data_IF_989376383929
#
_entry.id   IF_989376383929
#
_cell.length_a   1.000
_cell.length_b   1.000
_cell.length_c   1.000
_cell.angle_alpha   90.00
_cell.angle_beta   90.00
_cell.angle_gamma   90.00
#
_symmetry.space_group_name_H-M   'P 1'
#
loop_
_entity.id
_entity.type
_entity.pdbx_description
1 polymer ?
#
# COMPACT_ATOMS: atom_id res chain seq x y z
N UNK A 1 -2.77 -21.47 -13.79
CA UNK A 1 -2.84 -21.28 -12.15
C UNK A 1 -1.60 -20.03 -12.10
N UNK A 2 -1.75 -19.01 -11.50
CA UNK A 2 -0.74 -18.23 -11.43
C UNK A 2 0.29 -18.52 -10.06
N UNK A 3 1.71 -18.14 -10.45
CA UNK A 3 2.60 -18.48 -9.47
C UNK A 3 2.36 -17.98 -8.18
N UNK A 4 1.61 -16.59 -8.15
CA UNK A 4 1.20 -15.86 -7.49
C UNK A 4 -0.10 -16.74 -6.17
N UNK A 5 -0.36 -17.40 -7.20
CA UNK A 5 -1.71 -18.48 -6.10
C UNK A 5 -1.01 -19.71 -5.47
N UNK A 6 -0.23 -20.12 -6.01
CA UNK A 6 0.60 -21.63 -5.10
C UNK A 6 0.83 -20.96 -4.10
N UNK A 7 1.61 -19.50 -4.20
CA UNK A 7 2.67 -18.53 -3.18
C UNK A 7 1.77 -18.38 -2.03
N UNK A 8 0.46 -17.93 -2.50
CA UNK A 8 -0.15 -17.26 -1.60
C UNK A 8 -1.36 -18.82 -0.53
N UNK A 9 -2.09 -19.92 -1.42
CA UNK A 9 -2.30 -20.74 -0.86
C UNK A 9 -1.55 -21.72 -0.09
N UNK A 10 -0.06 -21.84 -0.15
CA UNK A 10 1.30 -22.02 0.59
C UNK A 10 1.23 -21.65 1.91
N UNK A 11 1.22 -20.40 2.22
CA UNK A 11 0.90 -19.48 3.17
C UNK A 11 -0.39 -19.56 4.20
N UNK A 12 -1.36 -19.42 3.50
CA UNK A 12 -2.92 -19.91 3.59
C UNK A 12 -2.56 -21.40 4.48
N UNK A 13 -2.06 -22.46 3.80
CA UNK A 13 -2.67 -23.77 4.21
C UNK A 13 -1.54 -23.87 5.55
N UNK A 14 -0.16 -23.27 5.65
CA UNK A 14 0.57 -22.97 7.01
C UNK A 14 -0.19 -22.66 7.92
N UNK A 15 -0.70 -21.50 7.44
CA UNK A 15 -1.28 -20.91 8.67
C UNK A 15 -2.69 -22.02 9.36
N UNK A 16 -3.08 -22.68 8.34
CA UNK A 16 -4.63 -23.44 9.20
C UNK A 16 -4.04 -24.74 9.97
N UNK A 17 -2.81 -25.45 9.11
CA UNK A 17 -2.00 -26.02 9.95
C UNK A 17 -1.55 -25.88 10.83
N UNK A 18 -1.19 -24.83 11.30
CA UNK A 18 -0.76 -24.07 12.68
C UNK A 18 -1.46 -24.57 14.14
N UNK A 19 -3.15 -24.62 13.61
CA UNK A 19 -3.86 -25.15 14.51
C UNK A 19 -4.02 -26.42 15.04
N UNK A 20 -3.31 -27.54 14.04
CA UNK A 20 -3.00 -28.97 14.45
C UNK A 20 -1.94 -28.91 15.65
N UNK A 21 -0.94 -27.58 15.70
CA UNK A 21 -0.23 -27.55 16.75
C UNK A 21 -0.68 -27.27 18.04
N UNK A 22 -0.83 -26.05 18.04
CA UNK A 22 -1.68 -25.64 18.73
C UNK A 22 -2.91 -25.18 19.80
N UNK A 23 -3.94 -26.08 18.60
CA UNK A 23 -5.63 -26.22 19.01
C UNK A 23 -5.50 -24.46 19.04
N UNK A 24 -6.41 -24.16 19.81
CA UNK A 24 -7.13 -23.26 20.32
C UNK A 24 -6.46 -22.45 21.28
N UNK A 25 -5.33 -22.68 21.84
CA UNK A 25 -4.50 -21.50 22.73
C UNK A 25 -3.57 -21.08 21.53
N UNK A 26 -3.21 -19.45 21.90
CA UNK A 26 -1.82 -18.93 21.32
C UNK A 26 -0.11 -19.11 22.07
N UNK A 27 0.68 -19.55 21.34
CA UNK A 27 2.06 -20.24 21.44
C UNK A 27 2.39 -18.76 22.43
N UNK A 28 3.26 -18.72 23.86
CA UNK A 28 3.54 -17.82 24.43
C UNK A 28 4.81 -17.18 23.97
N UNK A 29 4.05 -15.80 24.14
CA UNK A 29 4.85 -14.80 22.88
C UNK A 29 3.97 -14.20 22.01
N UNK A 30 2.79 -14.98 21.76
CA UNK A 30 1.93 -13.69 20.84
C UNK A 30 1.74 -14.89 19.04
N UNK A 31 0.83 -14.21 18.49
CA UNK A 31 0.58 -14.15 17.19
C UNK A 31 2.39 -14.50 15.99
N UNK A 32 2.94 -13.80 16.60
CA UNK A 32 4.58 -13.74 15.29
C UNK A 32 5.40 -15.10 15.86
N UNK A 33 5.00 -15.52 16.85
CA UNK A 33 5.55 -16.83 17.01
C UNK A 33 4.95 -18.60 16.63
N UNK A 34 3.96 -18.12 16.44
CA UNK A 34 3.51 -19.26 15.48
C UNK A 34 4.34 -20.21 14.44
N UNK A 35 4.75 -19.52 13.69
CA UNK A 35 5.46 -20.38 12.81
C UNK A 35 6.87 -20.69 13.33
N UNK A 36 8.05 -19.90 13.95
CA UNK A 36 9.06 -20.23 14.44
C UNK A 36 8.56 -21.54 15.51
N UNK A 37 7.59 -21.49 16.68
CA UNK A 37 7.71 -22.61 17.41
C UNK A 37 6.60 -23.70 16.55
N UNK A 38 6.32 -23.54 15.56
CA UNK A 38 5.43 -24.48 14.47
C UNK A 38 7.22 -25.62 14.10
N UNK A 39 7.64 -24.75 13.72
CA UNK A 39 9.24 -25.36 13.24
C UNK A 39 9.99 -26.03 14.35
N UNK A 40 10.29 -25.53 15.25
CA UNK A 40 11.06 -26.18 16.38
C UNK A 40 10.29 -27.50 16.91
N UNK A 41 8.65 -27.13 17.09
CA UNK A 41 8.05 -28.39 17.60
C UNK A 41 8.07 -29.81 16.61
N UNK A 42 8.53 -29.18 14.62
CA UNK A 42 8.42 -30.52 13.66
C UNK A 42 9.45 -31.30 14.01
N UNK A 43 10.51 -30.85 14.83
CA UNK A 43 11.73 -31.81 15.28
C UNK A 43 12.87 -31.44 13.56
N UNK A 44 12.52 -30.21 13.15
CA UNK A 44 13.43 -30.37 11.68
C UNK A 44 14.71 -30.37 12.10
N UNK A 45 16.12 -30.88 11.55
CA UNK A 45 17.32 -31.16 11.76
C UNK A 45 17.86 -29.32 11.97
N UNK A 46 18.49 -28.57 12.59
CA UNK A 46 18.93 -27.65 12.96
C UNK A 46 19.31 -27.19 11.20
N UNK A 47 19.88 -27.76 10.52
CA UNK A 47 20.41 -27.42 8.92
C UNK A 47 19.38 -27.04 8.77
N UNK A 48 18.20 -27.79 8.34
CA UNK A 48 16.76 -27.46 7.54
C UNK A 48 15.93 -25.64 8.22
N UNK A 49 16.15 -25.65 9.60
CA UNK A 49 15.91 -24.50 10.49
C UNK A 49 16.98 -23.21 9.92
N UNK A 50 18.06 -23.42 9.87
CA UNK A 50 18.84 -22.34 9.45
C UNK A 50 18.93 -21.86 7.94
N UNK A 51 18.82 -22.81 7.02
CA UNK A 51 18.36 -22.40 5.54
C UNK A 51 16.93 -21.85 5.58
N UNK A 52 16.02 -22.21 6.64
CA UNK A 52 14.62 -21.10 6.74
C UNK A 52 14.86 -19.63 6.94
N UNK A 53 15.67 -19.79 8.08
CA UNK A 53 15.87 -18.33 8.54
C UNK A 53 16.71 -17.78 7.58
N UNK A 54 17.64 -18.41 6.59
CA UNK A 54 18.26 -17.70 5.47
C UNK A 54 17.47 -16.84 4.29
N UNK A 55 16.79 -17.98 4.43
CA UNK A 55 15.59 -17.40 2.98
C UNK A 55 14.65 -16.57 3.75
N UNK A 56 13.99 -16.38 4.73
CA UNK A 56 13.39 -15.47 5.29
C UNK A 56 13.75 -13.95 5.56
N UNK A 57 15.32 -13.84 5.75
CA UNK A 57 15.55 -12.86 5.78
C UNK A 57 16.07 -12.34 4.17
N UNK A 58 16.46 -12.99 3.72
CA UNK A 58 17.33 -12.58 1.92
C UNK A 58 15.68 -12.35 1.44
N UNK A 59 14.60 -12.60 1.58
CA UNK A 59 12.99 -12.32 1.14
C UNK A 59 13.06 -10.96 1.63
N UNK A 60 12.64 -10.91 3.17
CA UNK A 60 12.62 -10.00 3.66
C UNK A 60 13.60 -9.03 3.31
N UNK A 61 14.91 -8.58 2.74
CA UNK A 61 16.06 -7.46 2.76
C UNK A 61 15.51 -7.12 1.16
N UNK A 62 15.35 -8.21 0.62
CA UNK A 62 15.15 -8.23 -0.91
C UNK A 62 13.83 -6.96 -1.19
N UNK A 63 12.86 -7.62 -0.48
CA UNK A 63 11.36 -6.54 -0.43
C UNK A 63 11.75 -5.44 -0.15
N UNK A 64 12.37 -5.20 1.08
CA UNK A 64 12.52 -4.06 1.78
C UNK A 64 13.14 -2.96 0.86
N UNK A 65 14.59 -3.51 0.27
CA UNK A 65 15.08 -2.91 -0.74
C UNK A 65 14.21 -2.31 -1.89
N UNK A 66 13.45 -2.90 -2.08
CA UNK A 66 13.24 -2.58 -3.88
C UNK A 66 11.71 -1.89 -3.27
N UNK A 67 11.32 -1.70 -2.02
CA UNK A 67 9.79 -0.79 -1.61
C UNK A 67 10.56 0.69 -1.43
N UNK A 68 11.74 -0.06 -0.52
CA UNK A 68 12.43 1.70 0.06
C UNK A 68 12.85 2.39 -1.54
N UNK A 69 13.69 2.16 -2.44
CA UNK A 69 14.38 1.70 -3.66
C UNK A 69 13.30 3.24 -4.22
N UNK A 70 11.76 2.27 -4.62
CA UNK A 70 10.86 2.64 -5.06
C UNK A 70 10.43 3.89 -4.76
N UNK A 71 9.61 4.24 -3.27
CA UNK A 71 9.61 4.76 -2.42
C UNK A 71 10.20 6.21 -2.70
N UNK A 72 11.91 6.11 -2.66
CA UNK A 72 12.60 7.60 -3.03
C UNK A 72 12.94 7.95 -4.13
N UNK A 73 12.46 6.74 -4.87
CA UNK A 73 12.80 7.53 -6.38
C UNK A 73 11.32 8.45 -6.54
N UNK A 74 10.41 7.80 -6.62
CA UNK A 74 8.73 8.62 -6.77
C UNK A 74 9.14 9.93 -5.90
N UNK A 75 9.74 9.94 -4.75
CA UNK A 75 9.50 11.51 -4.34
C UNK A 75 10.66 12.04 -5.36
N UNK A 76 12.05 11.68 -5.36
CA UNK A 76 13.16 12.51 -6.03
C UNK A 76 12.99 12.37 -7.55
N UNK A 77 11.88 11.66 -8.03
CA UNK A 77 11.36 12.11 -9.68
C UNK A 77 10.51 12.79 -9.79
N UNK A 78 8.92 12.75 -9.18
CA UNK A 78 8.18 12.99 -9.21
C UNK A 78 7.67 14.32 -8.69
N UNK A 79 8.17 14.19 -7.48
CA UNK A 79 8.19 15.95 -6.54
C UNK A 79 9.16 17.07 -6.25
N UNK A 80 10.20 16.46 -6.69
CA UNK A 80 11.49 17.68 -6.48
C UNK A 80 12.23 17.65 -7.88
N UNK A 81 12.58 16.51 -8.90
CA UNK A 81 13.04 16.72 -10.35
C UNK A 81 11.75 17.54 -10.90
N UNK A 82 10.37 16.74 -11.10
CA UNK A 82 9.11 17.40 -11.73
C UNK A 82 8.53 18.54 -11.49
N UNK A 83 8.35 18.76 -9.99
CA UNK A 83 8.21 20.16 -9.95
C UNK A 83 8.88 20.95 -9.26
N UNK A 84 9.91 21.09 -8.47
CA UNK A 84 10.46 21.86 -7.88
C UNK A 84 11.86 22.23 -8.52
N UNK A 85 12.32 21.30 -9.45
CA UNK A 85 13.78 21.68 -9.56
C UNK A 85 13.76 20.94 -11.29
N UNK A 86 13.23 21.29 -12.32
CA UNK A 86 13.30 20.53 -13.41
C UNK A 86 14.79 20.22 -14.18
N UNK A 87 15.95 20.91 -13.86
CA UNK A 87 17.23 21.49 -14.48
C UNK A 87 18.28 20.30 -13.79
N UNK A 88 17.80 19.58 -12.49
CA UNK A 88 18.51 19.12 -11.99
C UNK A 88 19.21 18.29 -12.45
N UNK A 89 20.85 18.45 -12.40
CA UNK A 89 21.45 17.12 -12.66
C UNK A 89 21.41 15.93 -11.88
N UNK A 90 21.83 15.01 -12.99
CA UNK A 90 21.50 13.58 -12.64
C UNK A 90 22.79 13.08 -11.21
N UNK A 91 23.92 13.27 -11.17
CA UNK A 91 24.38 13.13 -10.21
C UNK A 91 23.93 14.16 -8.88
N UNK A 92 23.30 14.74 -8.99
CA UNK A 92 22.36 15.38 -7.71
C UNK A 92 21.17 14.84 -7.46
N UNK A 93 20.85 13.69 -8.66
CA UNK A 93 19.57 13.87 -8.37
C UNK A 93 19.43 12.27 -7.73
N UNK A 94 21.01 11.32 -7.49
CA UNK A 94 20.96 9.88 -7.22
C UNK A 94 21.43 10.15 -5.68
N UNK A 95 22.17 11.36 -5.33
CA UNK A 95 22.49 11.93 -4.40
C UNK A 95 21.34 11.94 -3.50
N UNK A 96 20.29 12.49 -3.51
CA UNK A 96 19.42 12.98 -3.19
C UNK A 96 18.09 11.89 -3.22
N UNK A 97 18.23 11.20 -3.91
CA UNK A 97 17.66 9.72 -3.87
C UNK A 97 18.25 8.62 -2.33
N UNK A 98 19.61 8.62 -2.49
CA UNK A 98 20.37 7.71 -0.87
C UNK A 98 19.83 8.41 0.19
N UNK A 99 20.12 9.98 -0.34
CA UNK A 99 19.68 10.64 1.42
C UNK A 99 17.95 10.20 1.53
N UNK A 100 17.43 10.30 0.80
CA UNK A 100 15.91 10.62 1.15
C UNK A 100 15.96 8.22 1.79
N UNK A 101 16.77 7.38 0.55
CA UNK A 101 16.20 6.14 1.78
C UNK A 101 17.21 5.83 2.85
N UNK A 102 18.29 6.62 3.23
CA UNK A 102 18.64 6.74 4.71
C UNK A 102 17.22 7.45 5.78
N UNK A 103 16.76 8.11 5.21
CA UNK A 103 15.87 8.55 6.05
C UNK A 103 14.40 8.06 6.11
N UNK A 104 14.12 7.59 5.04
CA UNK A 104 13.23 6.52 5.19
C UNK A 104 13.27 4.66 5.80
N UNK A 105 14.72 4.81 6.08
CA UNK A 105 15.45 3.32 6.44
C UNK A 105 15.68 3.50 8.20
N UNK A 106 15.29 5.14 8.59
CA UNK A 106 15.92 5.36 9.70
C UNK A 106 14.34 5.79 10.50
N UNK A 107 12.94 6.14 9.83
CA UNK A 107 12.19 6.57 10.01
C UNK A 107 11.37 4.93 10.40
N UNK A 108 11.65 3.92 9.19
CA UNK A 108 11.51 2.65 9.61
C UNK A 108 11.88 1.89 10.98
N UNK A 109 13.17 2.27 11.31
CA UNK A 109 13.65 1.78 12.44
C UNK A 109 13.06 2.29 13.53
N UNK A 110 12.69 3.40 13.51
CA UNK A 110 12.08 4.31 15.17
C UNK A 110 10.57 3.64 14.73
N UNK A 111 10.12 3.47 13.95
CA UNK A 111 8.29 2.61 14.05
C UNK A 111 8.57 1.17 14.38
N UNK A 112 9.76 0.33 14.26
CA UNK A 112 10.14 -0.82 14.21
C UNK A 112 10.23 -0.52 15.84
N UNK A 113 10.79 -0.08 16.42
CA UNK A 113 10.91 -0.33 18.07
C UNK A 113 9.67 -0.07 19.05
N UNK A 114 8.62 0.34 18.00
CA UNK A 114 7.26 -0.20 18.81
C UNK A 114 7.29 -1.39 18.96
N UNK A 115 6.95 -2.10 20.00
CA UNK A 115 6.00 -3.40 20.41
C UNK A 115 4.77 -3.56 19.99
N UNK A 116 4.67 -3.80 18.82
CA UNK A 116 3.31 -3.91 18.35
C UNK A 116 3.57 -4.98 17.14
N UNK A 117 2.65 -6.14 16.87
CA UNK A 117 2.56 -7.36 16.60
C UNK A 117 2.63 -7.33 15.08
N UNK A 118 3.40 -7.75 14.36
CA UNK A 118 3.50 -7.49 12.70
C UNK A 118 2.22 -7.40 11.68
N UNK A 119 1.62 -8.33 12.56
CA UNK A 119 -0.40 -8.72 11.40
C UNK A 119 -0.40 -7.31 11.92
N UNK A 120 -0.68 -6.27 12.87
CA UNK A 120 -1.13 -5.51 13.81
C UNK A 120 -0.75 -3.97 12.80
N UNK A 121 0.37 -4.16 12.47
CA UNK A 121 1.58 -3.09 11.71
C UNK A 121 1.18 -2.99 9.94
N UNK A 122 0.67 -4.78 9.79
CA UNK A 122 0.44 -4.87 8.17
C UNK A 122 -1.31 -4.09 8.37
N UNK A 123 -1.89 -4.52 9.52
CA UNK A 123 -3.29 -4.14 9.16
C UNK A 123 -3.49 -2.33 9.12
N UNK A 124 -2.96 -1.37 9.72
CA UNK A 124 -2.41 -0.20 9.77
C UNK A 124 -1.99 0.18 8.52
N UNK A 125 -0.70 -0.63 7.76
CA UNK A 125 -0.27 0.40 6.31
C UNK A 125 -1.36 -0.26 5.10
N UNK A 126 -1.65 -1.83 5.11
CA UNK A 126 -2.62 -1.93 4.20
C UNK A 126 -4.19 -1.19 4.39
N UNK A 127 -4.92 -0.59 5.57
CA UNK A 127 -5.61 -0.06 5.52
C UNK A 127 -5.08 1.17 5.13
N UNK A 128 -4.38 2.28 5.33
CA UNK A 128 -4.28 3.38 4.98
C UNK A 128 -3.89 3.70 3.34
N UNK A 129 -3.81 2.53 2.59
CA UNK A 129 -2.96 2.39 1.53
C UNK A 129 -4.97 2.14 0.69
N UNK A 130 -5.65 0.80 1.16
CA UNK A 130 -6.83 0.35 0.40
C UNK A 130 -7.57 1.69 0.57
N UNK A 131 -7.81 2.63 2.20
CA UNK A 131 -8.54 3.46 2.63
C UNK A 131 -8.35 4.90 1.50
N UNK A 132 -7.16 5.19 1.02
CA UNK A 132 -7.12 6.14 0.11
C UNK A 132 -6.98 5.96 -0.78
N UNK A 133 -7.12 5.07 -1.60
CA UNK A 133 -6.65 4.57 -2.97
C UNK A 133 -7.84 3.84 -3.76
N UNK A 134 -8.27 2.89 -3.25
CA UNK A 134 -8.90 1.97 -3.72
C UNK A 134 -10.14 2.41 -3.68
N UNK A 135 -11.11 3.10 -3.48
CA UNK A 135 -12.28 3.81 -3.86
C UNK A 135 -12.03 5.59 -4.64
N UNK A 136 -11.22 6.07 -4.44
CA UNK A 136 -11.03 7.04 -5.76
C UNK A 136 -10.88 6.29 -7.18
N UNK A 137 -9.95 5.35 -7.03
CA UNK A 137 -9.39 4.19 -8.60
C UNK A 137 -10.66 3.62 -8.80
N UNK A 138 -11.68 2.92 -7.72
CA UNK A 138 -13.26 2.15 -8.29
C UNK A 138 -13.66 3.07 -8.71
N UNK A 139 -14.26 4.38 -8.19
CA UNK A 139 -15.14 5.10 -9.12
C UNK A 139 -14.30 5.86 -10.25
N UNK A 140 -13.19 6.04 -10.09
CA UNK A 140 -12.50 6.70 -11.91
C UNK A 140 -13.10 5.85 -12.89
N UNK A 141 -12.79 4.12 -12.71
CA UNK A 141 -12.92 2.96 -13.42
C UNK A 141 -14.12 3.18 -14.10
N UNK A 142 -15.35 3.13 -13.07
CA UNK A 142 -16.61 2.38 -13.25
C UNK A 142 -18.15 3.70 -13.86
N UNK A 143 -17.31 4.52 -12.68
CA UNK A 143 -18.24 6.08 -12.94
C UNK A 143 -17.90 7.56 -13.44
N UNK A 144 -18.71 7.62 -14.72
CA UNK A 144 -17.82 8.46 -15.44
C UNK A 144 -18.76 9.93 -14.90
N UNK A 145 -19.19 10.17 -13.70
CA UNK A 145 -19.19 11.66 -12.89
C UNK A 145 -18.40 12.15 -12.24
N UNK A 146 -17.17 11.53 -11.89
CA UNK A 146 -16.21 11.46 -11.00
C UNK A 146 -15.38 12.90 -11.61
N UNK A 147 -14.61 13.69 -10.54
CA UNK A 147 -14.19 14.71 -11.02
C UNK A 147 -12.85 14.97 -10.09
N UNK A 148 -11.88 15.79 -10.23
CA UNK A 148 -10.27 15.95 -9.49
C UNK A 148 -11.41 16.05 -8.03
N UNK A 149 -11.75 17.43 -7.79
CA UNK A 149 -11.61 17.19 -6.48
C UNK A 149 -12.91 15.88 -5.83
N UNK A 150 -13.46 15.70 -6.87
CA UNK A 150 -14.29 14.65 -5.57
C UNK A 150 -12.73 13.02 -5.28
N UNK A 151 -12.56 13.09 -6.50
CA UNK A 151 -10.83 11.82 -6.02
C UNK A 151 -9.89 12.48 -5.38
N UNK A 152 -10.15 13.52 -4.69
CA UNK A 152 -8.97 14.59 -3.94
C UNK A 152 -9.60 14.27 -2.52
N UNK A 153 -10.80 14.37 -2.71
CA UNK A 153 -11.63 14.43 -1.25
C UNK A 153 -11.78 13.09 -0.42
N UNK A 154 -11.76 11.62 -1.67
CA UNK A 154 -12.03 10.26 -1.11
C UNK A 154 -10.56 10.20 -0.79
N UNK A 155 -9.42 10.63 -1.46
CA UNK A 155 -7.83 10.18 -1.05
C UNK A 155 -7.67 10.86 0.03
N UNK A 156 -7.42 12.33 0.25
CA UNK A 156 -7.54 12.75 1.59
C UNK A 156 -8.29 12.16 3.15
N UNK A 157 -9.81 12.11 2.83
CA UNK A 157 -10.85 11.35 3.67
C UNK A 157 -10.81 10.37 4.06
N UNK A 158 -10.21 9.17 3.10
CA UNK A 158 -9.58 7.97 3.60
C UNK A 158 -8.69 7.79 4.22
N UNK A 159 -7.52 8.30 3.61
CA UNK A 159 -6.18 8.43 4.59
C UNK A 159 -6.10 8.82 6.14
N UNK A 160 -6.44 10.24 5.74
CA UNK A 160 -7.28 10.70 7.38
C UNK A 160 -8.46 9.88 8.60
N UNK A 161 -9.46 8.87 7.58
CA UNK A 161 -10.25 8.03 8.69
C UNK A 161 -9.04 7.00 8.99
N UNK A 162 -8.27 6.61 8.03
CA UNK A 162 -7.42 5.55 8.43
C UNK A 162 -6.38 5.77 9.80
N UNK A 163 -5.77 6.99 9.57
CA UNK A 163 -4.65 7.11 10.02
C UNK A 163 -4.94 8.33 11.36
N UNK A 164 -5.86 8.85 11.80
CA UNK A 164 -6.00 9.47 12.99
C UNK A 164 -6.38 8.65 13.82
N UNK A 165 -7.00 7.21 13.85
CA UNK A 165 -6.87 6.49 14.59
C UNK A 165 -6.06 5.53 15.32
N UNK A 166 -5.31 5.53 14.45
CA UNK A 166 -3.77 4.20 14.55
C UNK A 166 -3.14 5.45 15.26
N UNK A 167 -3.11 6.82 14.99
CA UNK A 167 -2.09 8.09 15.53
C UNK A 167 -1.87 8.03 17.28
N UNK A 168 -3.79 8.69 17.41
CA UNK A 168 -4.32 8.80 18.70
C UNK A 168 -4.43 7.36 19.57
N UNK A 169 -4.38 6.42 19.04
CA UNK A 169 -4.08 5.17 20.13
C UNK A 169 -2.57 4.52 20.37
N UNK A 170 -1.99 5.52 19.45
CA UNK A 170 -0.25 5.23 19.90
C UNK A 170 -0.27 3.72 19.27
N UNK A 171 -0.64 3.51 18.08
CA UNK A 171 -0.35 1.83 17.50
C UNK A 171 -0.88 0.73 18.39
N UNK A 172 -1.85 0.94 19.08
CA UNK A 172 -2.08 0.04 20.14
C UNK A 172 -3.60 -0.39 19.74
N UNK A 173 -3.73 -0.56 18.37
CA UNK A 173 -5.61 -0.53 18.45
C UNK A 173 -6.48 -2.12 17.81
N UNK A 174 -6.53 -3.04 19.15
CA UNK A 174 -6.83 -4.14 18.29
C UNK A 174 -8.24 -4.15 17.25
N UNK A 175 -8.11 -2.71 16.55
CA UNK A 175 -9.46 -3.42 15.48
C UNK A 175 -9.34 -2.72 13.85
N UNK A 176 -7.48 -2.79 13.62
CA UNK A 176 -7.12 -2.34 12.91
C UNK A 176 -7.76 -2.42 11.29
N UNK A 177 -8.35 -3.94 10.97
CA UNK A 177 -9.37 -4.40 10.01
C UNK A 177 -9.95 -3.65 10.00
N UNK A 178 -10.71 -3.09 10.97
CA UNK A 178 -12.24 -2.22 11.19
C UNK A 178 -12.25 -0.79 10.18
N UNK A 179 -10.83 -0.45 11.24
CA UNK A 179 -10.86 1.19 10.68
C UNK A 179 -10.51 1.09 9.03
N UNK A 180 -9.74 0.12 8.72
CA UNK A 180 -9.63 0.09 7.43
C UNK A 180 -10.77 0.21 6.41
N UNK A 181 -11.76 -0.63 6.63
CA UNK A 181 -13.27 -0.87 6.04
C UNK A 181 -13.89 0.42 6.52
N UNK A 182 -13.82 0.97 7.46
CA UNK A 182 -14.36 2.61 7.47
C UNK A 182 -13.88 3.37 6.83
N UNK A 183 -12.82 3.76 6.40
CA UNK A 183 -11.80 4.49 5.83
C UNK A 183 -11.61 4.08 4.29
N UNK A 184 -12.26 2.92 4.07
CA UNK A 184 -12.61 2.72 2.53
C UNK A 184 -14.15 3.02 2.16
N UNK A 185 -14.83 2.81 3.19
CA UNK A 185 -16.50 3.24 3.19
C UNK A 185 -16.46 4.99 2.95
N UNK A 186 -15.98 5.70 3.68
CA UNK A 186 -16.08 7.26 4.08
C UNK A 186 -15.29 8.09 2.89
N UNK A 187 -14.20 7.06 2.62
CA UNK A 187 -13.47 7.40 1.19
C UNK A 187 -14.33 7.58 -0.46
N UNK A 188 -15.01 6.32 -0.41
CA UNK A 188 -16.30 6.02 -1.48
C UNK A 188 -17.21 7.28 -1.19
N UNK A 189 -17.78 7.52 0.05
CA UNK A 189 -19.09 8.34 0.10
C UNK A 189 -18.36 10.13 0.11
N UNK A 190 -17.32 9.82 0.18
CA UNK A 190 -16.39 11.52 0.09
C UNK A 190 -16.44 11.63 -1.26
N UNK A 191 -16.20 10.01 -2.12
CA UNK A 191 -16.01 10.37 -3.90
C UNK A 191 -17.08 11.01 -4.51
N UNK A 192 -18.04 10.11 -4.08
CA UNK A 192 -19.08 10.53 -4.23
C UNK A 192 -19.93 12.08 -4.45
N UNK A 193 -20.13 12.48 -2.92
CA UNK A 193 -21.05 13.29 -2.24
C UNK A 193 -19.75 14.75 -3.03
N UNK A 194 -18.82 14.61 -3.09
CA UNK A 194 -17.81 15.94 -3.32
C UNK A 194 -17.83 16.09 -5.11
N UNK A 195 -17.90 14.91 -5.79
CA UNK A 195 -18.06 14.89 -6.68
C UNK A 195 -19.50 15.55 -7.71
N UNK A 196 -20.62 14.91 -6.97
CA UNK A 196 -22.17 15.70 -7.03
C UNK A 196 -22.23 17.21 -6.83
N UNK A 197 -21.34 17.34 -5.80
CA UNK A 197 -21.60 18.62 -5.25
C UNK A 197 -20.67 19.74 -6.15
N UNK A 198 -19.57 19.02 -6.73
CA UNK A 198 -19.09 19.57 -8.02
C UNK A 198 -19.49 19.64 -8.92
N UNK A 199 -19.77 19.20 -8.90
CA UNK A 199 -20.76 19.22 -10.73
C UNK A 199 -21.98 20.30 -10.32
N UNK A 200 -22.53 20.06 -9.61
CA UNK A 200 -23.81 21.35 -9.51
C UNK A 200 -23.40 22.20 -8.78
N UNK A 201 -22.19 22.81 -8.96
CA UNK A 201 -21.34 24.42 -8.31
C UNK A 201 -21.04 24.46 -9.74
N UNK A 202 -20.89 23.90 -10.99
CA UNK A 202 -20.77 24.20 -11.95
C UNK A 202 -18.98 24.32 -12.42
N UNK A 203 -18.27 23.26 -11.40
CA UNK A 203 -17.34 23.44 -11.66
C UNK A 203 -16.86 22.30 -12.67
N UNK A 204 -16.16 22.76 -14.08
CA UNK A 204 -16.23 22.18 -15.25
C UNK A 204 -14.96 20.70 -14.38
N UNK A 205 -15.73 19.74 -14.97
CA UNK A 205 -15.12 18.06 -15.40
C UNK A 205 -13.73 17.91 -15.24
N UNK A 206 -12.51 18.64 -15.47
CA UNK A 206 -11.30 18.62 -16.31
C UNK A 206 -11.50 17.02 -16.75
N UNK A 207 -11.14 17.10 -18.51
CA UNK A 207 -10.58 16.07 -19.07
C UNK A 207 -11.19 14.79 -18.73
N UNK A 208 -11.77 14.20 -17.73
CA UNK A 208 -12.43 13.06 -17.35
C UNK A 208 -13.62 12.19 -18.05
N UNK A 209 -13.73 13.07 -19.15
CA UNK A 209 -14.81 12.62 -20.59
C UNK A 209 -13.96 11.54 -21.26
N UNK A 210 -12.41 12.25 -21.77
CA UNK A 210 -11.73 11.42 -22.73
C UNK A 210 -10.77 10.30 -21.97
N UNK A 211 -10.71 9.88 -20.95
CA UNK A 211 -10.54 8.88 -20.46
C UNK A 211 -11.32 7.86 -20.39
N UNK A 212 -12.63 7.84 -20.85
CA UNK A 212 -13.82 7.01 -20.97
C UNK A 212 -14.02 6.99 -22.73
N UNK A 213 -13.01 7.64 -23.61
CA UNK A 213 -13.17 6.92 -24.44
C UNK A 213 -13.23 5.34 -25.16
N UNK A 214 -14.42 5.52 -26.03
CA UNK A 214 -14.39 4.32 -26.38
C UNK A 214 -14.21 3.44 -27.88
N UNK A 215 -13.43 4.53 -28.56
CA UNK A 215 -13.00 4.38 -29.71
C UNK A 215 -11.67 3.81 -29.53
N UNK A 216 -11.23 3.28 -31.01
CA UNK A 216 -9.97 2.68 -30.95
C UNK A 216 -8.90 3.51 -30.31
N UNK A 217 -7.30 3.11 -30.44
CA UNK A 217 -6.83 4.33 -29.57
C UNK A 217 -5.89 5.18 -31.02
N UNK A 218 -6.19 4.30 -31.95
CA UNK A 218 -5.88 5.28 -33.15
C UNK A 218 -7.00 6.30 -33.48
N UNK A 219 -8.15 6.04 -33.42
CA UNK A 219 -9.02 7.56 -33.34
C UNK A 219 -8.80 8.16 -31.95
N UNK A 220 -8.57 7.71 -30.97
CA UNK A 220 -8.23 8.77 -29.32
C UNK A 220 -7.38 9.81 -29.99
N UNK A 221 -5.88 8.70 -30.54
CA UNK A 221 -4.33 9.83 -30.86
C UNK A 221 -5.03 10.80 -31.87
N UNK A 222 -5.88 10.38 -33.31
CA UNK A 222 -6.11 11.52 -34.04
C UNK A 222 -6.81 12.57 -33.69
N UNK A 223 -7.69 12.49 -32.78
CA UNK A 223 -8.27 13.53 -31.71
C UNK A 223 -8.13 14.19 -31.43
N UNK A 224 -7.01 13.64 -30.27
CA UNK A 224 -5.63 14.61 -29.49
C UNK A 224 -4.45 15.23 -30.39
N UNK A 225 -4.36 15.15 -31.44
CA UNK A 225 -2.87 15.47 -32.32
C UNK A 225 -2.16 14.82 -31.87
N UNK A 226 -1.97 13.87 -31.50
CA UNK A 226 -0.67 13.31 -31.22
C UNK A 226 -0.21 11.98 -32.20
N UNK A 227 0.80 12.73 -32.92
CA UNK A 227 1.24 12.00 -34.22
C UNK A 227 1.94 10.85 -33.50
N UNK A 228 2.59 9.68 -34.26
CA UNK A 228 3.32 8.48 -33.92
C UNK A 228 4.80 8.98 -34.39
N UNK A 229 5.95 8.99 -33.07
CA UNK A 229 7.33 9.09 -33.79
C UNK A 229 7.58 7.97 -33.40
#
# INVERSE_FOLDING_TARGET
MCIRDRVAGGGYFIGSFSRLFFGSELPQGGKDYIVPQMLNMAGLPNILIGIVLVLLISASVSTLSSITLTACSTVTMDLVKAKLKPNMKDKTLAKLTRIFCLIFVVGSYVVANYPTPILEMMSYSWGIISGSFLAPYAVALYWKGINKAGAWAGMVGGFLTALVPVAVSGFKTPNGPLYACLAMAVSLALCFLVSVIAKRAGWKSGETNDFFYTGTAEEWRAKHHIVKN
#
